data_IF_981642783863
#
_entry.id   IF_981642783863
#
_cell.length_a   1.000
_cell.length_b   1.000
_cell.length_c   1.000
_cell.angle_alpha   90.00
_cell.angle_beta   90.00
_cell.angle_gamma   90.00
#
_symmetry.space_group_name_H-M   'P 1'
#
loop_
_entity.id
_entity.type
_entity.pdbx_description
1 polymer ?
#
# COMPACT_ATOMS: atom_id res chain seq x y z
N UNK A 1 -3.13 3.01 7.79
CA UNK A 1 -2.21 1.80 6.97
C UNK A 1 -2.44 0.74 7.62
N UNK A 2 -1.23 0.36 8.73
CA UNK A 2 -0.90 -0.84 9.43
C UNK A 2 -1.86 -1.00 10.35
N UNK A 3 -3.24 -0.50 11.13
CA UNK A 3 -3.74 -0.68 12.44
C UNK A 3 -5.22 -1.15 12.11
N UNK A 4 -5.14 -1.77 10.98
CA UNK A 4 -6.18 -2.55 10.17
C UNK A 4 -6.79 -2.33 8.56
N UNK A 5 -7.65 -2.45 8.03
CA UNK A 5 -7.89 -2.68 6.72
C UNK A 5 -8.70 -1.57 6.97
N UNK A 6 -8.35 -0.50 5.34
CA UNK A 6 -9.02 0.30 5.03
C UNK A 6 -10.93 0.47 4.75
N UNK A 7 -11.13 1.07 4.43
CA UNK A 7 -12.80 1.23 4.32
C UNK A 7 -12.81 0.54 3.12
N UNK A 8 -13.82 0.06 2.50
CA UNK A 8 -13.90 -0.24 1.16
C UNK A 8 -15.40 0.74 0.47
N UNK A 9 -14.08 1.05 -0.51
CA UNK A 9 -14.82 2.47 -1.92
C UNK A 9 -15.20 2.17 -2.84
N UNK A 10 -16.19 2.24 -2.90
CA UNK A 10 -16.55 1.89 -4.83
C UNK A 10 -16.14 3.53 -5.56
N UNK A 11 -15.00 2.46 -6.42
CA UNK A 11 -13.86 3.72 -7.12
C UNK A 11 -14.45 3.56 -8.27
N UNK A 12 -15.26 3.04 -8.98
CA UNK A 12 -15.80 3.19 -10.14
C UNK A 12 -17.17 4.95 -9.72
N UNK A 13 -18.04 4.55 -8.67
CA UNK A 13 -18.57 5.32 -8.46
C UNK A 13 -17.95 7.28 -8.10
N UNK A 14 -16.85 7.09 -7.45
CA UNK A 14 -15.96 7.81 -7.17
C UNK A 14 -15.36 8.53 -8.14
N UNK A 15 -14.96 7.66 -9.52
CA UNK A 15 -14.76 8.20 -10.85
C UNK A 15 -15.65 8.83 -11.14
N UNK A 16 -16.82 8.33 -11.47
CA UNK A 16 -18.34 9.11 -12.07
C UNK A 16 -18.74 10.47 -11.61
N UNK A 17 -18.17 10.68 -9.89
CA UNK A 17 -18.32 11.61 -9.57
C UNK A 17 -17.63 12.64 -10.08
N UNK A 18 -16.42 12.05 -10.06
CA UNK A 18 -15.14 13.85 -9.99
C UNK A 18 -14.71 13.62 -11.18
N UNK A 19 -14.92 12.75 -12.15
CA UNK A 19 -14.22 13.27 -13.83
C UNK A 19 -15.39 14.23 -14.69
N UNK A 20 -16.29 15.02 -14.03
CA UNK A 20 -17.23 15.96 -13.92
C UNK A 20 -16.46 17.39 -13.95
N UNK A 21 -16.12 17.29 -12.55
CA UNK A 21 -15.37 18.58 -11.71
C UNK A 21 -13.78 19.10 -12.59
N UNK A 22 -13.21 17.76 -13.39
CA UNK A 22 -11.94 17.88 -13.99
C UNK A 22 -12.19 17.73 -15.68
N UNK A 23 -13.41 18.31 -15.80
CA UNK A 23 -13.32 18.30 -17.46
C UNK A 23 -12.84 19.15 -18.40
N UNK A 24 -12.37 20.27 -18.01
CA UNK A 24 -12.06 21.74 -18.29
C UNK A 24 -10.39 21.27 -18.38
N UNK A 25 -9.99 20.93 -17.36
CA UNK A 25 -8.25 20.06 -17.01
C UNK A 25 -7.80 19.06 -18.33
N UNK A 26 -9.16 18.08 -18.26
CA UNK A 26 -8.58 17.30 -19.58
C UNK A 26 -8.94 17.60 -20.93
N UNK A 27 -10.31 18.70 -21.52
CA UNK A 27 -9.79 19.30 -22.59
C UNK A 27 -8.81 20.20 -22.78
N UNK A 28 -7.77 21.06 -21.73
CA UNK A 28 -6.56 21.62 -21.80
C UNK A 28 -5.44 20.93 -22.24
N UNK A 29 -5.34 19.31 -21.34
CA UNK A 29 -4.56 18.59 -22.20
C UNK A 29 -4.65 17.65 -23.60
N UNK A 30 -6.19 17.43 -23.95
CA UNK A 30 -6.16 17.40 -25.22
C UNK A 30 -5.93 18.14 -26.38
N UNK A 31 -6.12 19.29 -25.78
CA UNK A 31 -6.20 20.47 -26.88
C UNK A 31 -4.22 20.48 -27.28
N UNK A 32 -3.49 20.53 -26.04
CA UNK A 32 -2.64 20.63 -26.04
C UNK A 32 -1.43 19.18 -26.61
N UNK A 33 -1.81 18.23 -26.27
CA UNK A 33 -0.82 16.97 -26.70
C UNK A 33 -1.72 16.49 -27.91
N UNK A 34 -2.69 16.16 -28.29
CA UNK A 34 -3.71 15.78 -29.39
C UNK A 34 -5.11 14.58 -28.57
N UNK A 35 -5.97 14.23 -29.40
CA UNK A 35 -6.91 13.49 -29.07
C UNK A 35 -6.80 12.26 -28.11
N UNK A 36 -5.60 11.71 -28.45
CA UNK A 36 -5.07 10.73 -28.03
C UNK A 36 -4.25 10.41 -26.84
N UNK A 37 -4.17 11.74 -25.99
CA UNK A 37 -3.62 12.13 -25.25
C UNK A 37 -3.49 11.40 -23.35
N UNK A 38 -4.79 11.16 -23.93
CA UNK A 38 -5.98 10.51 -22.35
C UNK A 38 -6.50 9.64 -23.01
N UNK A 39 -6.57 8.38 -21.89
CA UNK A 39 -7.25 7.39 -21.71
C UNK A 39 -8.20 6.91 -20.53
N UNK A 40 -9.54 7.25 -21.21
CA UNK A 40 -9.91 6.37 -20.02
C UNK A 40 -10.14 5.39 -19.57
N UNK A 41 -9.94 5.06 -18.30
CA UNK A 41 -9.84 3.47 -17.93
C UNK A 41 -11.27 3.09 -17.75
N UNK A 42 -11.19 1.92 -17.81
CA UNK A 42 -12.70 1.27 -17.73
C UNK A 42 -12.25 -0.67 -17.53
N UNK A 43 -11.47 -0.39 -16.08
CA UNK A 43 -10.66 -1.87 -15.58
C UNK A 43 -11.76 -2.11 -14.40
N UNK A 44 -11.99 -3.46 -14.35
CA UNK A 44 -12.43 -3.94 -12.80
C UNK A 44 -11.32 -3.62 -11.57
N UNK A 45 -11.66 -3.53 -10.95
CA UNK A 45 -11.39 -3.62 -9.34
C UNK A 45 -10.75 -4.56 -8.85
N UNK A 46 -9.56 -4.50 -8.60
CA UNK A 46 -9.11 -5.74 -7.69
C UNK A 46 -9.15 -5.45 -6.33
N UNK A 47 -9.37 -6.20 -5.65
CA UNK A 47 -9.49 -6.48 -4.01
C UNK A 47 -8.30 -6.82 -4.31
N UNK A 48 -7.49 -6.45 -2.91
CA UNK A 48 -6.24 -7.06 -2.00
C UNK A 48 -6.75 -7.03 -0.92
N UNK A 49 -6.32 -8.35 -0.39
CA UNK A 49 -6.64 -8.99 1.11
C UNK A 49 -4.88 -9.50 1.31
N UNK A 50 -5.21 -8.84 2.71
CA UNK A 50 -3.80 -9.09 3.43
C UNK A 50 -3.69 -9.97 4.42
N UNK A 51 -3.10 -11.21 4.54
CA UNK A 51 -2.77 -11.68 5.66
C UNK A 51 -2.36 -11.55 7.09
N UNK A 52 -3.20 -11.24 7.81
CA UNK A 52 -2.70 -10.47 9.44
C UNK A 52 -3.80 -11.05 10.28
N UNK A 53 -3.55 -11.73 10.89
CA UNK A 53 -4.26 -12.37 12.45
C UNK A 53 -4.02 -10.68 13.28
N UNK A 54 -2.84 -10.56 14.03
CA UNK A 54 -3.60 -9.72 14.72
C UNK A 54 -2.75 -8.25 14.21
N UNK A 55 -3.40 -6.71 14.03
CA UNK A 55 -3.06 -5.82 13.83
C UNK A 55 -2.49 -5.14 14.58
N UNK A 56 -1.39 -4.54 14.73
CA UNK A 56 -1.20 -3.61 15.83
C UNK A 56 -1.20 -2.35 16.51
N UNK A 57 -1.37 -2.25 17.59
CA UNK A 57 -2.26 -1.62 18.31
C UNK A 57 -1.21 -0.03 18.19
N UNK A 58 -0.19 -0.05 18.48
CA UNK A 58 1.39 0.83 18.25
C UNK A 58 1.98 0.29 17.31
N UNK A 59 2.73 1.55 16.56
CA UNK A 59 3.56 0.69 15.47
C UNK A 59 4.93 1.28 16.02
N UNK A 60 6.04 0.44 16.08
CA UNK A 60 7.47 0.39 16.45
C UNK A 60 7.82 -0.18 15.34
N UNK A 61 8.75 0.47 14.80
CA UNK A 61 9.36 0.40 13.56
C UNK A 61 10.66 -0.71 13.71
N UNK A 62 10.84 -1.99 13.82
CA UNK A 62 12.25 -2.48 13.78
C UNK A 62 13.51 -1.88 13.29
N UNK A 63 14.64 -2.47 13.71
CA UNK A 63 16.02 -1.77 13.02
C UNK A 63 17.32 -2.35 13.16
N UNK A 64 17.48 -2.86 12.42
CA UNK A 64 18.46 -3.77 12.12
C UNK A 64 19.70 -3.46 12.26
N UNK A 65 20.32 -2.01 12.12
CA UNK A 65 21.37 -0.70 12.24
C UNK A 65 21.48 -0.87 13.58
N UNK A 66 20.18 -0.50 14.27
CA UNK A 66 20.35 -0.64 16.02
C UNK A 66 20.02 -1.83 16.86
N UNK A 67 19.35 -2.55 16.35
CA UNK A 67 19.30 -4.05 16.86
C UNK A 67 19.19 -4.88 15.80
N UNK A 68 20.44 -5.53 15.83
CA UNK A 68 20.68 -6.81 14.14
C UNK A 68 19.72 -7.84 14.59
N UNK A 69 19.52 -8.26 15.67
CA UNK A 69 18.57 -8.99 16.11
C UNK A 69 16.71 -8.77 16.09
N UNK A 70 16.18 -9.36 15.66
CA UNK A 70 14.44 -9.71 15.83
C UNK A 70 14.08 -10.34 16.28
N UNK A 71 13.00 -10.69 17.32
CA UNK A 71 12.51 -11.70 17.68
C UNK A 71 11.21 -11.49 17.78
N UNK A 72 10.18 -12.36 18.22
CA UNK A 72 8.91 -12.00 18.31
C UNK A 72 8.22 -13.33 17.20
N UNK A 73 7.12 -13.29 17.44
CA UNK A 73 5.79 -13.88 16.16
C UNK A 73 5.36 -13.02 15.91
N UNK A 74 5.82 -13.94 14.23
CA UNK A 74 4.89 -12.78 12.83
C UNK A 74 3.41 -13.12 12.72
N UNK A 75 2.45 -12.14 12.98
CA UNK A 75 1.43 -12.08 13.15
C UNK A 75 0.82 -11.28 11.89
N UNK A 76 1.61 -11.25 10.37
CA UNK A 76 1.06 -11.09 9.50
C UNK A 76 1.74 -10.49 8.24
N UNK A 77 1.28 -10.21 7.04
CA UNK A 77 1.84 -9.29 6.33
C UNK A 77 1.39 -8.17 5.83
N UNK A 78 1.45 -6.61 5.44
CA UNK A 78 0.33 -5.93 5.14
C UNK A 78 1.52 -5.17 4.04
N UNK A 79 1.33 -5.20 2.48
CA UNK A 79 2.27 -4.58 1.61
C UNK A 79 3.68 -5.43 1.68
N UNK A 80 4.53 -3.94 2.26
CA UNK A 80 5.89 -4.51 1.80
C UNK A 80 6.53 -4.39 3.38
N UNK A 81 5.35 -4.42 4.45
CA UNK A 81 5.14 -4.46 5.80
C UNK A 81 5.03 -5.93 6.83
N UNK A 82 6.28 -6.77 7.00
CA UNK A 82 6.40 -7.95 7.95
C UNK A 82 5.65 -7.15 9.54
N UNK A 83 4.62 -7.79 10.12
CA UNK A 83 3.83 -7.42 11.70
C UNK A 83 4.66 -8.87 12.23
N UNK A 84 4.79 -8.25 13.23
CA UNK A 84 5.11 -8.89 14.79
C UNK A 84 4.95 -8.59 15.77
N UNK A 85 4.44 -9.25 17.07
CA UNK A 85 3.99 -9.05 18.04
C UNK A 85 4.88 -7.72 18.64
N UNK A 86 5.85 -7.66 18.44
CA UNK A 86 7.48 -6.80 19.26
C UNK A 86 7.22 -5.41 18.20
N UNK A 87 6.81 -5.52 17.17
CA UNK A 87 7.18 -4.68 16.18
C UNK A 87 6.75 -4.72 14.22
N UNK A 88 7.12 -3.82 13.70
CA UNK A 88 6.73 -3.99 12.20
C UNK A 88 8.27 -4.00 11.67
N UNK A 89 8.56 -4.43 10.42
CA UNK A 89 9.47 -4.19 9.95
C UNK A 89 9.26 -3.96 7.90
N UNK A 90 9.48 -3.08 7.85
CA UNK A 90 9.56 -2.42 6.06
C UNK A 90 10.15 -3.40 5.46
N UNK A 91 10.57 -4.46 4.99
CA UNK A 91 11.70 -5.10 4.27
C UNK A 91 12.38 -4.46 2.95
N UNK A 92 11.30 -3.22 2.44
CA UNK A 92 12.17 -2.76 1.60
C UNK A 92 13.17 -1.85 1.92
N UNK A 93 13.34 -1.47 2.98
CA UNK A 93 14.16 -0.58 3.81
C UNK A 93 15.82 -1.79 3.95
N UNK A 94 15.78 -3.22 4.02
CA UNK A 94 17.07 -3.75 4.42
C UNK A 94 17.02 -4.35 3.03
N UNK A 95 16.94 -3.80 1.81
CA UNK A 95 17.16 -4.42 0.55
C UNK A 95 18.96 -4.42 0.73
N UNK A 96 19.46 -5.72 0.48
CA UNK A 96 21.03 -6.09 0.00
C UNK A 96 21.37 -6.36 1.50
N UNK A 97 20.86 -6.68 2.33
CA UNK A 97 20.83 -7.78 3.93
C UNK A 97 21.23 -9.21 3.51
N UNK A 98 22.08 -9.62 4.00
CA UNK A 98 21.99 -10.76 4.43
C UNK A 98 21.60 -11.16 5.49
N UNK A 99 20.28 -12.39 5.19
CA UNK A 99 19.66 -12.75 6.62
C UNK A 99 19.71 -13.90 7.12
N UNK A 100 19.69 -14.22 8.37
CA UNK A 100 19.53 -15.78 8.45
C UNK A 100 17.70 -16.01 9.67
N UNK A 101 17.19 -16.43 9.45
CA UNK A 101 15.83 -16.95 10.20
C UNK A 101 15.51 -18.37 10.35
N UNK A 102 15.23 -18.30 11.94
CA UNK A 102 15.18 -19.58 12.67
C UNK A 102 13.78 -19.28 13.26
N UNK A 103 13.10 -20.74 13.10
CA UNK A 103 11.45 -21.01 13.48
C UNK A 103 11.51 -21.89 14.07
#
# INVERSE_FOLDING_TARGET
>A
MLKGDNNQLDLKSYSEQLLPEIQNELLAVTKQYGNDAIEYLSAETQDIHYPVEQFPTKITSHNFDKNPVVEGVLQGIKGQYLIFDTGVINIRKFTSYEVVINY
#
